data_IF_276621198253
#
_entry.id   IF_276621198253
#
_cell.length_a   1.000
_cell.length_b   1.000
_cell.length_c   1.000
_cell.angle_alpha   90.00
_cell.angle_beta   90.00
_cell.angle_gamma   90.00
#
_symmetry.space_group_name_H-M   'P 1'
#
loop_
_entity.id
_entity.type
_entity.pdbx_description
1 polymer ?
#
# COMPACT_ATOMS: atom_id res chain seq x y z
N UNK A 1 42.96 7.81 47.58
CA UNK A 1 42.68 9.03 46.31
C UNK A 1 42.35 8.43 45.54
N UNK A 2 40.99 8.78 45.30
CA UNK A 2 39.80 8.44 44.44
C UNK A 2 40.34 9.36 42.96
N UNK A 3 40.46 8.78 41.50
CA UNK A 3 39.89 9.44 40.77
C UNK A 3 40.10 8.83 39.26
N UNK A 4 38.51 7.51 39.41
CA UNK A 4 37.97 8.57 38.24
C UNK A 4 38.26 7.84 36.91
N UNK A 5 38.03 6.80 36.10
CA UNK A 5 37.75 6.19 34.93
C UNK A 5 36.13 6.57 34.64
N UNK A 6 35.57 7.20 33.44
CA UNK A 6 34.63 7.20 33.33
C UNK A 6 34.09 6.46 32.41
N UNK A 7 33.67 5.30 32.56
CA UNK A 7 33.68 4.43 30.90
C UNK A 7 31.91 4.60 30.67
N UNK A 8 31.49 5.90 29.91
CA UNK A 8 29.89 6.04 29.77
C UNK A 8 30.36 5.11 28.42
N UNK A 9 30.28 4.24 28.24
CA UNK A 9 29.81 3.46 26.64
C UNK A 9 28.36 3.76 26.41
N UNK A 10 27.79 4.98 25.93
CA UNK A 10 26.35 5.36 25.66
C UNK A 10 26.50 4.13 24.44
N UNK A 11 26.27 3.56 23.52
CA UNK A 11 26.04 3.07 22.75
C UNK A 11 24.61 3.72 21.77
N UNK A 12 24.72 4.67 20.62
CA UNK A 12 23.50 4.96 20.22
C UNK A 12 22.72 4.44 19.55
N UNK A 13 21.62 4.00 20.27
CA UNK A 13 21.31 3.08 19.22
C UNK A 13 20.65 3.72 17.93
N UNK A 14 21.41 3.69 16.81
CA UNK A 14 21.17 4.01 15.50
C UNK A 14 20.24 3.06 15.44
N UNK A 15 19.19 3.41 15.24
CA UNK A 15 18.05 2.55 14.33
C UNK A 15 18.75 2.41 12.97
N UNK A 16 18.90 1.78 12.87
CA UNK A 16 19.79 1.31 11.53
C UNK A 16 18.23 1.48 10.51
N UNK A 17 17.87 2.26 10.23
CA UNK A 17 17.16 2.73 9.14
C UNK A 17 17.25 2.04 7.91
N UNK A 18 16.43 0.04 7.79
CA UNK A 18 16.40 -0.91 6.41
C UNK A 18 16.03 0.18 5.87
N UNK A 19 16.90 0.66 5.04
CA UNK A 19 16.76 1.28 3.48
C UNK A 19 16.49 0.29 3.16
N UNK A 20 14.64 -0.07 2.91
CA UNK A 20 14.39 -1.22 1.61
C UNK A 20 14.86 -0.50 0.66
N UNK A 21 15.23 -1.81 0.04
CA UNK A 21 16.32 -1.26 -1.25
C UNK A 21 15.36 -0.22 -2.27
N UNK A 22 15.84 0.33 -2.21
CA UNK A 22 15.16 1.51 -3.50
C UNK A 22 15.98 1.51 -4.98
N UNK A 23 15.70 -0.28 -5.18
CA UNK A 23 16.55 -0.81 -6.62
C UNK A 23 15.97 -0.46 -7.37
N UNK A 24 15.75 -0.04 -8.30
CA UNK A 24 15.13 0.08 -9.40
C UNK A 24 13.89 1.14 -9.45
N UNK A 25 14.38 2.59 -9.88
CA UNK A 25 13.57 3.36 -10.41
C UNK A 25 13.81 2.67 -12.04
N UNK A 26 12.67 2.14 -12.13
CA UNK A 26 12.17 1.81 -13.82
C UNK A 26 10.40 1.97 -13.61
N UNK A 27 10.15 2.56 -14.39
CA UNK A 27 8.72 3.00 -14.56
C UNK A 27 7.71 1.91 -14.11
N UNK A 28 8.11 0.99 -13.49
CA UNK A 28 6.78 0.08 -13.20
C UNK A 28 5.74 1.31 -12.18
N UNK A 29 4.30 0.79 -12.34
CA UNK A 29 3.35 0.90 -11.13
C UNK A 29 3.88 0.19 -10.02
N UNK A 30 4.04 0.60 -8.74
CA UNK A 30 4.00 0.33 -7.50
C UNK A 30 3.10 -1.14 -7.23
N UNK A 31 3.68 -2.02 -6.57
CA UNK A 31 2.95 -3.66 -6.69
C UNK A 31 1.56 -3.11 -5.62
N UNK A 32 1.73 -2.00 -4.78
CA UNK A 32 0.70 -2.39 -4.21
C UNK A 32 -0.70 -1.26 -4.91
N UNK A 33 -0.64 -0.76 -5.68
CA UNK A 33 -1.27 -0.12 -6.62
C UNK A 33 -1.89 -1.05 -7.45
N UNK A 34 -1.36 -2.27 -7.80
CA UNK A 34 -2.44 -3.36 -8.56
C UNK A 34 -3.23 -4.46 -7.12
N UNK A 35 -2.81 -4.54 -6.38
CA UNK A 35 -2.98 -5.16 -5.41
C UNK A 35 -4.19 -4.44 -5.05
N UNK A 36 -3.87 -2.77 -4.53
CA UNK A 36 -5.50 -2.38 -4.23
C UNK A 36 -6.39 -1.97 -5.30
N UNK A 37 -5.92 -1.91 -6.80
CA UNK A 37 -6.83 -1.87 -8.14
C UNK A 37 -7.58 -3.28 -7.83
N UNK A 38 -6.96 -4.08 -7.81
CA UNK A 38 -7.73 -5.79 -7.84
C UNK A 38 -8.16 -6.30 -6.96
N UNK A 39 -8.18 -5.88 -5.59
CA UNK A 39 -8.94 -6.24 -4.29
C UNK A 39 -10.04 -5.27 -4.30
N UNK A 40 -9.81 -4.04 -4.34
CA UNK A 40 -11.33 -2.60 -4.75
C UNK A 40 -12.02 -2.88 -5.63
N UNK A 41 -12.11 -3.08 -6.59
CA UNK A 41 -12.37 -3.69 -7.80
C UNK A 41 -13.07 -5.05 -7.66
N UNK A 42 -12.77 -5.99 -7.34
CA UNK A 42 -13.38 -7.39 -6.74
C UNK A 42 -14.53 -7.15 -5.48
N UNK A 43 -13.90 -6.40 -5.09
CA UNK A 43 -14.74 -6.51 -3.68
C UNK A 43 -15.90 -5.20 -4.24
N UNK A 44 -16.15 -4.01 -4.87
CA UNK A 44 -16.86 -3.25 -5.57
C UNK A 44 -18.08 -3.93 -6.67
N UNK A 45 -17.16 -5.29 -7.28
CA UNK A 45 -17.90 -5.84 -8.46
C UNK A 45 -18.64 -6.78 -7.35
N UNK A 46 -18.47 -7.62 -6.41
CA UNK A 46 -19.13 -8.60 -5.04
C UNK A 46 -20.59 -7.44 -4.55
N UNK A 47 -20.06 -6.56 -4.03
CA UNK A 47 -21.01 -5.65 -3.45
C UNK A 47 -22.09 -5.21 -4.37
N UNK A 48 -21.81 -4.89 -5.37
CA UNK A 48 -22.49 -4.52 -7.11
C UNK A 48 -23.39 -5.61 -7.28
N UNK A 49 -22.97 -6.86 -7.23
CA UNK A 49 -23.96 -8.15 -7.40
C UNK A 49 -24.91 -8.27 -6.25
N UNK A 50 -24.77 -7.67 -5.39
CA UNK A 50 -25.33 -7.93 -3.89
C UNK A 50 -26.80 -6.53 -3.89
N UNK A 51 -26.37 -5.68 -4.41
CA UNK A 51 -26.85 -4.47 -4.14
C UNK A 51 -27.51 -4.47 -5.33
N UNK A 52 -26.94 -4.79 -6.88
CA UNK A 52 -27.70 -4.11 -8.12
C UNK A 52 -27.75 -5.60 -8.78
N UNK A 53 -28.38 -6.21 -8.10
CA UNK A 53 -28.56 -8.03 -8.25
C UNK A 53 -29.75 -7.91 -9.27
N UNK A 54 -30.81 -6.88 -8.61
CA UNK A 54 -32.22 -6.89 -9.31
C UNK A 54 -32.37 -6.34 -10.71
N UNK A 55 -31.18 -5.52 -11.20
CA UNK A 55 -30.79 -4.72 -12.10
C UNK A 55 -30.41 -5.28 -13.42
N UNK A 56 -30.34 -5.00 -14.92
CA UNK A 56 -29.85 -5.78 -15.82
C UNK A 56 -27.87 -5.63 -15.63
N UNK A 57 -28.14 -7.30 -16.52
CA UNK A 57 -26.28 -7.86 -16.30
C UNK A 57 -25.62 -6.58 -16.57
N UNK A 58 -25.60 -5.36 -17.38
CA UNK A 58 -24.36 -4.49 -17.50
C UNK A 58 -24.35 -3.73 -16.27
N UNK A 59 -24.56 -3.32 -15.06
CA UNK A 59 -24.91 -2.71 -13.86
C UNK A 59 -23.77 -3.14 -12.55
N UNK A 60 -23.90 -4.20 -12.47
CA UNK A 60 -22.71 -4.69 -11.63
C UNK A 60 -21.38 -5.00 -12.25
N UNK A 61 -21.10 -5.08 -13.77
CA UNK A 61 -19.95 -5.11 -13.95
C UNK A 61 -19.50 -3.61 -13.83
N UNK A 62 -20.31 -2.70 -14.15
CA UNK A 62 -19.32 -0.89 -14.12
C UNK A 62 -19.38 -0.56 -12.39
N UNK A 63 -19.70 -1.20 -11.91
CA UNK A 63 -19.60 -1.25 -10.05
C UNK A 63 -17.56 -1.77 -10.18
N UNK A 64 -17.72 -3.06 -10.85
CA UNK A 64 -16.43 -3.46 -10.34
C UNK A 64 -14.97 -2.50 -11.11
N UNK A 65 -15.88 -1.82 -12.67
CA UNK A 65 -14.95 -0.92 -13.02
C UNK A 65 -14.30 0.27 -12.26
N UNK A 66 -16.07 0.93 -11.78
CA UNK A 66 -15.48 1.70 -10.65
C UNK A 66 -14.71 1.82 -9.77
N UNK A 67 -15.30 0.69 -8.87
CA UNK A 67 -13.73 0.03 -8.06
C UNK A 67 -12.50 -0.24 -8.20
N UNK A 68 -12.25 -0.49 -9.41
CA UNK A 68 -10.91 -0.92 -10.13
C UNK A 68 -10.27 0.60 -10.22
N UNK A 69 -11.11 1.64 -10.76
CA UNK A 69 -10.61 3.04 -10.96
C UNK A 69 -10.10 3.35 -9.46
N UNK A 70 -10.98 3.17 -8.32
CA UNK A 70 -11.06 3.97 -7.22
C UNK A 70 -10.14 3.42 -6.46
N UNK A 71 -9.75 1.92 -6.63
CA UNK A 71 -8.69 1.12 -6.11
C UNK A 71 -7.02 1.89 -6.58
N UNK A 72 -7.01 2.38 -7.76
CA UNK A 72 -5.80 2.80 -8.74
C UNK A 72 -5.18 3.99 -7.81
N UNK A 73 -6.16 4.52 -7.84
CA UNK A 73 -6.12 5.87 -7.00
C UNK A 73 -5.81 5.73 -5.67
N UNK A 74 -6.46 4.93 -4.73
CA UNK A 74 -6.12 3.99 -3.19
C UNK A 74 -4.53 4.10 -3.58
N UNK A 75 -4.58 2.92 -4.14
CA UNK A 75 -2.88 2.48 -4.30
C UNK A 75 -2.18 3.24 -4.32
N UNK A 76 -2.26 4.41 -5.57
CA UNK A 76 -1.30 5.54 -5.43
C UNK A 76 -0.83 6.69 -4.12
N UNK A 77 -2.06 6.89 -3.41
CA UNK A 77 -2.48 7.60 -2.34
C UNK A 77 -1.80 6.70 -1.05
N UNK A 78 -1.97 5.33 -0.89
CA UNK A 78 -1.48 4.99 -0.18
C UNK A 78 0.21 5.03 -0.29
N UNK A 79 0.44 4.33 -1.35
CA UNK A 79 2.57 3.96 -2.08
C UNK A 79 2.63 5.74 -1.28
N UNK A 80 1.83 6.65 -1.94
CA UNK A 80 2.29 8.17 -1.43
C UNK A 80 2.90 7.89 0.45
N UNK A 81 1.92 7.71 0.89
CA UNK A 81 2.49 7.66 2.66
C UNK A 81 2.88 6.36 3.16
N UNK A 82 2.74 5.27 2.52
CA UNK A 82 3.36 4.09 3.19
C UNK A 82 4.19 3.38 2.50
N UNK A 83 4.34 3.72 0.67
CA UNK A 83 5.43 3.39 0.65
C UNK A 83 4.84 1.61 0.01
N UNK A 84 5.43 0.98 -0.98
CA UNK A 84 5.01 -0.26 -1.75
C UNK A 84 5.45 -1.89 -0.56
N UNK A 85 4.31 -2.40 -0.90
CA UNK A 85 4.35 -3.73 0.15
C UNK A 85 5.53 -4.52 -0.02
N UNK A 86 6.82 -4.37 -0.80
CA UNK A 86 7.68 -5.20 -0.87
C UNK A 86 8.70 -4.59 -0.90
#
# INVERSE_FOLDING_TARGET
MFLLASGKLQMSKHPTSRKINGQKVRRYTPVVVYFATFGIGLLSYVIGRIALGAYPHPIHWASGVVGAVVGYFAGWVWYRWRGDVI
#
